data_IF_430477953377
#
_entry.id   IF_430477953377
#
_cell.length_a   1.000
_cell.length_b   1.000
_cell.length_c   1.000
_cell.angle_alpha   90.00
_cell.angle_beta   90.00
_cell.angle_gamma   90.00
#
_symmetry.space_group_name_H-M   'P 1'
#
loop_
_entity.id
_entity.type
_entity.pdbx_description
1 polymer ?
#
# COMPACT_ATOMS: atom_id res chain seq x y z
N UNK A 1 -22.23 17.19 -12.96
CA UNK A 1 -21.47 16.67 -12.41
C UNK A 1 -21.23 17.81 -10.95
N UNK A 2 -21.09 17.37 -9.94
CA UNK A 2 -20.89 18.29 -8.88
C UNK A 2 -19.36 18.35 -8.55
N UNK A 3 -18.72 19.36 -7.50
CA UNK A 3 -17.72 19.98 -7.76
C UNK A 3 -17.47 19.24 -6.14
N UNK A 4 -16.73 19.06 -5.60
CA UNK A 4 -16.09 19.01 -4.26
C UNK A 4 -14.97 19.69 -4.19
N UNK A 5 -14.53 20.77 -3.57
CA UNK A 5 -12.91 21.91 -3.01
C UNK A 5 -13.60 23.07 -3.70
N UNK A 6 -12.51 23.65 -3.46
CA UNK A 6 -13.08 24.75 -4.01
C UNK A 6 -12.10 25.26 -5.83
N UNK A 7 -12.96 25.41 -6.81
CA UNK A 7 -13.05 25.66 -7.76
C UNK A 7 -11.87 26.28 -8.19
N UNK A 8 -10.90 27.17 -7.53
CA UNK A 8 -9.65 28.04 -7.77
C UNK A 8 -8.42 27.49 -7.51
N UNK A 9 -8.62 26.06 -7.19
CA UNK A 9 -7.54 25.64 -7.16
C UNK A 9 -6.96 23.85 -7.77
N UNK A 10 -6.17 23.84 -8.06
CA UNK A 10 -5.76 22.88 -9.02
C UNK A 10 -6.57 21.57 -9.37
N UNK A 11 -7.21 21.13 -10.19
CA UNK A 11 -7.95 19.56 -10.03
C UNK A 11 -7.35 18.00 -9.99
N UNK A 12 -7.88 17.67 -9.10
CA UNK A 12 -7.15 16.58 -8.51
C UNK A 12 -7.58 15.50 -10.09
N UNK A 13 -8.78 14.88 -9.93
CA UNK A 13 -9.25 14.14 -11.02
C UNK A 13 -11.18 14.56 -10.71
N UNK A 14 -11.84 12.96 -11.42
CA UNK A 14 -13.29 13.06 -11.63
C UNK A 14 -13.28 11.56 -11.11
N UNK A 15 -14.38 11.81 -9.88
CA UNK A 15 -14.54 10.52 -8.77
C UNK A 15 -15.95 10.34 -9.62
N UNK A 16 -16.57 9.14 -9.08
CA UNK A 16 -17.69 8.23 -9.48
C UNK A 16 -18.53 7.31 -8.18
N UNK A 17 -19.50 7.09 -8.05
CA UNK A 17 -19.48 6.09 -6.98
C UNK A 17 -20.55 4.99 -7.61
N UNK A 18 -20.32 3.80 -7.51
CA UNK A 18 -20.72 2.91 -7.80
C UNK A 18 -21.59 2.00 -6.74
N UNK A 19 -22.86 0.88 -7.19
CA UNK A 19 -23.68 0.59 -6.34
C UNK A 19 -22.87 -0.88 -5.82
N UNK A 20 -21.70 -1.61 -6.30
CA UNK A 20 -21.63 -2.92 -5.84
C UNK A 20 -20.25 -2.75 -5.83
N UNK A 21 -19.82 -3.50 -5.18
CA UNK A 21 -18.09 -4.61 -5.90
C UNK A 21 -18.13 -5.32 -7.02
N UNK A 22 -19.27 -5.72 -7.43
CA UNK A 22 -18.80 -6.69 -9.06
C UNK A 22 -18.91 -5.16 -10.19
N UNK A 23 -19.79 -4.47 -9.67
CA UNK A 23 -19.79 -3.24 -11.02
C UNK A 23 -18.40 -2.78 -10.53
N UNK A 24 -17.97 -2.20 -9.47
CA UNK A 24 -16.41 -1.86 -9.31
C UNK A 24 -15.53 -2.79 -10.27
N UNK A 25 -15.41 -3.62 -10.14
CA UNK A 25 -14.21 -4.96 -10.66
C UNK A 25 -14.82 -4.37 -12.16
N UNK A 26 -15.68 -4.64 -12.98
CA UNK A 26 -16.08 -4.65 -14.25
C UNK A 26 -16.16 -3.33 -14.52
N UNK A 27 -15.88 -2.12 -14.25
CA UNK A 27 -15.68 -0.35 -14.05
C UNK A 27 -13.71 -0.85 -14.26
N UNK A 28 -13.52 -1.15 -13.53
CA UNK A 28 -11.28 -1.30 -13.31
C UNK A 28 -11.14 -1.60 -14.57
N UNK A 29 -11.57 -3.02 -15.39
CA UNK A 29 -11.73 -3.70 -16.32
C UNK A 29 -11.27 -2.60 -17.67
N UNK A 30 -12.68 -2.16 -17.64
CA UNK A 30 -13.13 -1.08 -18.67
C UNK A 30 -12.65 0.13 -18.52
N UNK A 31 -12.44 0.53 -17.67
CA UNK A 31 -11.07 1.96 -17.43
C UNK A 31 -10.18 1.24 -18.39
N UNK A 32 -9.27 0.25 -18.02
CA UNK A 32 -7.88 -0.04 -17.93
C UNK A 32 -7.97 -0.58 -19.29
N UNK A 33 -9.20 -1.27 -20.27
CA UNK A 33 -8.87 -1.16 -21.49
C UNK A 33 -8.83 0.08 -22.31
N UNK A 34 -9.79 0.98 -21.55
CA UNK A 34 -9.91 2.22 -22.35
C UNK A 34 -8.34 3.05 -22.33
N UNK A 35 -7.63 2.36 -22.11
CA UNK A 35 -6.23 2.65 -21.60
C UNK A 35 -6.12 4.18 -20.72
N UNK A 36 -6.75 4.27 -19.29
CA UNK A 36 -6.75 4.89 -18.29
C UNK A 36 -5.30 4.03 -17.89
N UNK A 37 -4.16 4.49 -16.85
CA UNK A 37 -3.03 4.27 -16.51
C UNK A 37 -3.12 5.30 -15.22
N UNK A 38 -3.65 6.27 -14.92
CA UNK A 38 -3.41 6.64 -13.27
C UNK A 38 -5.00 6.70 -12.73
N UNK A 39 -5.62 5.54 -12.31
CA UNK A 39 -6.84 5.69 -11.55
C UNK A 39 -6.75 4.67 -10.47
N UNK A 40 -7.38 5.28 -9.56
CA UNK A 40 -7.70 4.61 -8.63
C UNK A 40 -9.14 3.53 -7.87
N UNK A 41 -9.05 2.69 -7.36
CA UNK A 41 -10.53 2.35 -6.76
C UNK A 41 -10.38 2.01 -5.43
N UNK A 42 -11.50 2.39 -4.68
CA UNK A 42 -11.60 2.17 -3.33
C UNK A 42 -13.00 1.37 -2.85
N UNK A 43 -12.57 0.98 -1.87
CA UNK A 43 -13.58 -0.30 -1.33
C UNK A 43 -13.58 -0.56 -0.02
N UNK A 44 -14.68 -0.84 0.58
CA UNK A 44 -14.46 -0.60 2.19
C UNK A 44 -13.92 -1.84 3.02
N UNK A 45 -13.65 -2.87 1.95
CA UNK A 45 -13.21 -4.49 1.99
C UNK A 45 -12.25 -4.86 0.71
N UNK A 46 -11.51 -5.48 0.67
CA UNK A 46 -10.59 -6.23 -0.15
C UNK A 46 -11.35 -6.75 -0.97
N UNK A 47 -11.64 -6.53 -2.44
CA UNK A 47 -12.50 -7.06 -3.62
C UNK A 47 -11.11 -8.24 -4.05
N UNK A 48 -11.74 -9.82 -4.37
CA UNK A 48 -11.21 -10.85 -4.69
C UNK A 48 -10.87 -10.33 -6.47
N UNK A 49 -10.00 -10.51 -7.24
CA UNK A 49 -9.74 -10.52 -8.68
C UNK A 49 -9.78 -9.07 -9.09
N UNK A 50 -9.89 -7.76 -7.83
CA UNK A 50 -9.67 -6.38 -8.01
C UNK A 50 -7.83 -6.50 -8.84
N UNK A 51 -7.14 -7.06 -8.01
CA UNK A 51 -5.62 -6.63 -8.27
C UNK A 51 -5.39 -7.21 -10.27
N UNK A 52 -6.56 -8.02 -10.50
CA UNK A 52 -6.40 -8.49 -11.59
C UNK A 52 -6.96 -7.54 -12.75
N UNK A 53 -7.82 -6.65 -12.47
CA UNK A 53 -8.84 -5.96 -13.28
C UNK A 53 -8.15 -4.28 -13.27
N UNK A 54 -7.41 -4.24 -12.13
CA UNK A 54 -6.20 -2.92 -12.43
C UNK A 54 -5.17 -2.97 -13.04
N UNK A 55 -4.94 -4.44 -13.16
CA UNK A 55 -3.18 -4.88 -13.49
C UNK A 55 -2.37 -4.00 -12.61
N UNK A 56 -2.18 -4.08 -11.44
CA UNK A 56 -1.08 -3.58 -10.44
C UNK A 56 -0.02 -4.48 -10.95
N UNK A 57 0.84 -3.67 -10.59
CA UNK A 57 2.35 -4.33 -10.74
C UNK A 57 2.38 -5.08 -8.97
N UNK A 58 3.41 -6.32 -9.08
CA UNK A 58 3.78 -6.70 -7.75
C UNK A 58 4.55 -5.86 -7.24
N UNK A 59 3.98 -6.25 -5.71
CA UNK A 59 4.62 -5.08 -4.84
C UNK A 59 6.20 -5.25 -4.37
N UNK A 60 7.21 -4.53 -4.64
CA UNK A 60 8.53 -4.63 -4.13
C UNK A 60 8.70 -5.54 -2.48
N UNK A 61 7.61 -5.25 -1.95
CA UNK A 61 7.78 -5.31 -0.17
C UNK A 61 8.66 -6.42 0.29
N UNK A 62 7.70 -7.18 -0.41
CA UNK A 62 8.43 -8.46 0.40
C UNK A 62 9.77 -8.40 -0.12
N UNK A 63 10.56 -7.81 -0.83
CA UNK A 63 12.19 -8.24 -1.03
C UNK A 63 12.98 -6.83 -0.47
N UNK A 64 12.21 -6.34 0.51
CA UNK A 64 12.75 -5.08 1.32
C UNK A 64 12.48 -5.57 2.57
N UNK A 65 11.48 -6.71 2.98
CA UNK A 65 11.02 -7.43 4.17
C UNK A 65 12.32 -8.47 4.16
N UNK A 66 12.46 -8.98 3.14
CA UNK A 66 13.88 -10.06 2.92
C UNK A 66 15.37 -9.24 3.35
N UNK A 67 15.43 -8.49 2.99
CA UNK A 67 16.82 -7.74 3.10
C UNK A 67 17.11 -6.98 4.40
N UNK A 68 15.89 -6.84 5.44
CA UNK A 68 15.84 -6.47 6.34
C UNK A 68 15.48 -7.69 7.38
N UNK A 69 15.27 -9.11 7.18
CA UNK A 69 15.37 -9.74 8.12
C UNK A 69 16.97 -10.06 7.78
N UNK A 70 17.55 -10.05 7.22
CA UNK A 70 18.97 -10.54 6.73
C UNK A 70 19.74 -9.54 7.37
N UNK A 71 19.84 -8.74 7.49
CA UNK A 71 20.63 -7.51 8.16
C UNK A 71 20.00 -7.81 9.41
N UNK A 72 18.72 -7.96 10.58
CA UNK A 72 18.41 -8.92 11.59
C UNK A 72 19.24 -10.41 12.01
N UNK A 73 19.03 -11.11 11.09
CA UNK A 73 20.33 -12.22 11.10
C UNK A 73 21.39 -11.74 11.43
N UNK A 74 22.05 -10.93 10.36
CA UNK A 74 23.77 -10.84 10.26
C UNK A 74 23.66 -10.22 11.90
N UNK A 75 23.28 -8.93 12.21
CA UNK A 75 22.84 -7.88 13.69
C UNK A 75 22.82 -9.35 14.58
N UNK A 76 22.31 -10.22 14.79
CA UNK A 76 22.16 -11.26 15.84
C UNK A 76 23.04 -12.14 15.63
N UNK A 77 23.91 -12.52 14.77
CA UNK A 77 25.01 -13.34 14.74
C UNK A 77 26.28 -12.66 15.21
N UNK A 78 26.10 -10.86 14.71
CA UNK A 78 27.68 -10.59 15.15
C UNK A 78 27.75 -10.12 16.71
N UNK A 79 26.01 -9.91 17.32
CA UNK A 79 25.66 -9.69 18.86
C UNK A 79 26.29 -10.57 19.82
N UNK A 80 25.94 -12.00 19.12
CA UNK A 80 26.19 -13.17 20.32
C UNK A 80 27.82 -13.87 19.56
N UNK A 81 28.01 -13.65 18.63
CA UNK A 81 29.39 -14.78 18.71
C UNK A 81 30.32 -13.70 18.61
N UNK A 82 30.36 -12.62 18.18
CA UNK A 82 31.84 -11.26 18.72
C UNK A 82 32.05 -11.30 20.42
N UNK A 83 31.28 -11.26 20.90
CA UNK A 83 31.27 -11.26 22.46
C UNK A 83 31.65 -12.75 22.93
N UNK A 84 30.79 -14.13 22.50
CA UNK A 84 31.61 -14.66 23.74
C UNK A 84 32.43 -15.43 22.45
N UNK A 85 32.65 -15.50 21.24
CA UNK A 85 33.88 -16.40 20.61
C UNK A 85 35.30 -15.27 20.50
N UNK A 86 35.22 -13.97 20.36
CA UNK A 86 36.37 -13.13 19.81
C UNK A 86 36.83 -12.19 20.94
N UNK A 87 36.01 -11.80 21.90
CA UNK A 87 36.11 -10.58 22.99
C UNK A 87 36.47 -10.98 24.11
N UNK A 88 35.61 -12.03 24.95
CA UNK A 88 35.62 -12.80 25.47
C UNK A 88 35.15 -14.02 25.94
N UNK A 89 35.76 -14.97 25.92
CA UNK A 89 35.51 -16.25 25.40
C UNK A 89 35.35 -17.32 26.77
N UNK A 90 33.94 -17.25 27.73
CA UNK A 90 33.64 -17.88 28.97
C UNK A 90 32.89 -19.35 28.75
N UNK A 91 34.01 -19.80 29.09
CA UNK A 91 33.21 -21.25 29.60
C UNK A 91 32.25 -21.34 30.69
N UNK A 92 31.09 -21.33 30.61
CA UNK A 92 29.64 -21.64 31.09
C UNK A 92 29.37 -22.86 31.68
N UNK A 93 29.50 -23.44 32.70
CA UNK A 93 28.84 -24.82 32.97
C UNK A 93 29.43 -25.81 32.10
N UNK A 94 30.59 -25.64 31.91
CA UNK A 94 31.56 -26.92 30.28
C UNK A 94 30.52 -26.73 29.23
N UNK A 95 29.63 -25.63 29.04
CA UNK A 95 28.95 -25.61 27.81
C UNK A 95 29.95 -25.39 26.73
N UNK A 96 29.81 -26.02 25.22
CA UNK A 96 30.85 -25.71 24.26
C UNK A 96 30.80 -23.72 23.81
N UNK A 97 31.43 -23.51 23.67
CA UNK A 97 31.87 -21.95 23.20
C UNK A 97 31.78 -21.64 21.41
N UNK A 98 31.59 -20.77 20.77
CA UNK A 98 32.09 -20.61 19.31
C UNK A 98 31.15 -21.36 18.52
N UNK A 99 30.91 -22.03 17.30
CA UNK A 99 30.20 -22.76 16.51
C UNK A 99 28.98 -23.62 17.03
N UNK A 100 29.62 -24.46 18.01
CA UNK A 100 29.18 -25.43 18.22
C UNK A 100 27.85 -24.90 19.84
N UNK A 101 27.90 -23.52 20.26
CA UNK A 101 27.02 -22.88 20.78
C UNK A 101 25.64 -22.50 19.97
N UNK A 102 25.74 -22.38 18.35
CA UNK A 102 24.44 -22.18 17.62
C UNK A 102 23.14 -22.38 18.29
N UNK A 103 22.55 -23.85 19.37
CA UNK A 103 21.34 -24.20 19.59
C UNK A 103 21.04 -23.00 20.80
N UNK A 104 22.39 -22.52 21.21
CA UNK A 104 21.71 -21.77 22.49
C UNK A 104 21.37 -20.32 21.82
N UNK A 105 21.85 -19.70 20.70
CA UNK A 105 22.03 -18.60 20.01
C UNK A 105 21.08 -18.73 19.47
N UNK A 106 19.96 -19.75 19.00
CA UNK A 106 19.04 -19.31 17.71
C UNK A 106 17.84 -18.86 18.10
N UNK A 107 17.05 -18.97 19.47
CA UNK A 107 16.40 -18.00 20.32
C UNK A 107 16.42 -16.62 19.94
N UNK A 108 17.85 -15.71 19.60
CA UNK A 108 18.13 -14.62 19.74
C UNK A 108 18.18 -14.17 18.07
N UNK A 109 18.66 -15.28 17.13
CA UNK A 109 18.92 -15.33 16.09
C UNK A 109 17.62 -14.99 15.42
N UNK A 110 16.61 -15.80 15.53
CA UNK A 110 15.36 -16.09 15.36
C UNK A 110 14.40 -14.79 15.82
N UNK A 111 14.56 -13.94 17.08
CA UNK A 111 13.52 -13.29 17.62
C UNK A 111 14.23 -11.80 16.77
N UNK A 112 15.60 -11.46 16.90
CA UNK A 112 16.00 -10.46 16.18
C UNK A 112 15.85 -10.31 14.26
N UNK A 113 15.84 -11.57 13.73
CA UNK A 113 15.61 -11.66 12.69
C UNK A 113 14.10 -11.20 12.64
N UNK A 114 13.00 -12.12 13.21
CA UNK A 114 11.99 -11.34 12.64
C UNK A 114 11.19 -9.91 13.11
N UNK A 115 11.96 -9.43 14.30
CA UNK A 115 12.29 -7.92 14.91
C UNK A 115 12.56 -7.07 13.51
N UNK A 116 13.02 -7.05 12.90
CA UNK A 116 13.86 -6.41 11.98
C UNK A 116 12.60 -6.21 10.89
N UNK A 117 12.67 -7.87 10.39
CA UNK A 117 11.53 -8.16 9.38
C UNK A 117 10.38 -7.22 9.64
N UNK A 118 9.75 -7.25 10.97
CA UNK A 118 8.46 -6.56 11.15
C UNK A 118 8.64 -5.57 11.11
N UNK A 119 9.46 -4.90 11.53
CA UNK A 119 9.55 -3.32 11.60
C UNK A 119 9.79 -2.48 9.78
N UNK A 120 10.93 -3.20 9.26
CA UNK A 120 11.04 -3.40 7.22
C UNK A 120 9.78 -3.27 7.13
N UNK A 121 8.89 -4.11 7.19
CA UNK A 121 7.50 -4.58 7.13
C UNK A 121 6.46 -3.25 7.02
N UNK A 122 6.74 -3.32 8.32
CA UNK A 122 5.63 -2.12 8.77
C UNK A 122 6.02 -0.51 8.37
N UNK A 123 7.09 -0.11 8.13
CA UNK A 123 8.17 0.89 7.90
C UNK A 123 7.92 1.35 6.12
N UNK A 124 8.29 -0.20 5.43
CA UNK A 124 8.02 -0.12 4.15
C UNK A 124 6.73 0.02 3.63
N UNK A 125 5.77 -0.58 4.23
CA UNK A 125 4.38 -0.69 3.84
C UNK A 125 3.87 0.89 4.00
N UNK A 126 3.97 1.41 5.17
CA UNK A 126 3.64 2.97 5.16
C UNK A 126 4.25 3.85 3.97
N UNK A 127 5.38 3.51 3.71
CA UNK A 127 6.27 4.43 2.87
C UNK A 127 5.76 4.43 1.35
N UNK A 128 5.38 3.07 1.07
CA UNK A 128 4.98 2.47 -0.05
C UNK A 128 3.14 3.32 -0.59
N UNK A 129 2.67 3.01 0.50
CA UNK A 129 1.17 3.84 0.42
C UNK A 129 1.22 5.31 0.52
N UNK A 130 2.30 5.80 0.86
CA UNK A 130 2.86 7.31 1.12
C UNK A 130 2.14 7.49 2.18
N UNK A 131 1.88 6.95 3.47
CA UNK A 131 1.80 7.23 4.58
C UNK A 131 3.20 7.93 5.43
N UNK A 132 2.97 8.78 6.33
CA UNK A 132 2.01 9.66 6.84
C UNK A 132 1.32 10.83 5.78
N UNK A 133 -0.05 10.93 5.96
CA UNK A 133 -0.32 11.75 4.66
C UNK A 133 -1.68 12.21 5.60
N UNK A 134 -1.70 13.40 5.91
CA UNK A 134 -2.50 14.07 6.76
C UNK A 134 -3.69 14.38 5.98
N UNK A 135 -3.70 14.80 4.55
CA UNK A 135 -4.27 15.42 3.91
C UNK A 135 -4.49 14.63 2.21
N UNK A 136 -5.38 14.36 1.98
CA UNK A 136 -5.85 14.06 0.61
C UNK A 136 -6.80 14.64 0.34
N UNK A 137 -6.73 14.62 -1.25
CA UNK A 137 -7.33 15.94 -2.19
C UNK A 137 -9.35 15.15 -2.09
N UNK A 138 -9.36 13.94 -2.03
CA UNK A 138 -10.67 12.92 -1.87
C UNK A 138 -11.36 13.41 -0.77
N UNK A 139 -10.76 13.89 -0.21
CA UNK A 139 -12.01 13.90 1.73
C UNK A 139 -12.67 15.43 1.38
N UNK A 140 -12.47 15.99 0.32
CA UNK A 140 -13.26 17.69 0.03
C UNK A 140 -14.41 16.57 -0.77
N UNK A 141 -14.45 15.67 -0.81
CA UNK A 141 -15.95 15.17 -1.80
C UNK A 141 -16.54 14.44 -0.35
N UNK A 142 -17.38 15.08 -0.14
CA UNK A 142 -18.40 14.59 1.13
C UNK A 142 -18.77 12.89 0.73
N UNK A 143 -19.26 12.73 0.22
CA UNK A 143 -19.74 11.45 -0.37
C UNK A 143 -18.59 10.22 -0.03
N UNK A 144 -17.71 10.59 -0.25
CA UNK A 144 -16.45 9.49 -0.19
C UNK A 144 -15.90 9.48 1.42
N UNK A 145 -16.70 10.07 2.52
CA UNK A 145 -16.30 9.91 3.91
C UNK A 145 -17.52 8.37 4.09
N UNK A 146 -18.18 7.96 2.94
CA UNK A 146 -18.69 6.76 3.30
C UNK A 146 -17.77 5.43 2.88
N UNK A 147 -16.72 5.99 2.05
CA UNK A 147 -15.79 4.43 1.42
C UNK A 147 -15.13 3.93 2.47
N UNK A 148 -15.60 3.73 3.82
CA UNK A 148 -14.36 2.89 4.72
C UNK A 148 -16.16 1.96 5.39
N UNK A 149 -17.01 1.91 4.93
CA UNK A 149 -18.67 1.42 5.51
C UNK A 149 -19.20 0.88 3.97
N UNK A 150 -19.77 1.69 3.07
CA UNK A 150 -20.75 0.71 2.29
C UNK A 150 -20.15 1.42 0.74
N UNK A 151 -19.52 2.60 0.46
CA UNK A 151 -19.15 3.02 -0.39
C UNK A 151 -18.32 2.80 -1.56
N UNK A 152 -18.41 2.53 -3.09
CA UNK A 152 -17.66 2.42 -4.10
C UNK A 152 -17.14 3.41 -4.91
N UNK A 153 -15.97 3.55 -4.72
CA UNK A 153 -15.62 4.39 -5.63
C UNK A 153 -14.62 4.20 -6.46
N UNK A 154 -14.92 4.67 -7.96
CA UNK A 154 -13.58 5.15 -8.93
C UNK A 154 -12.86 6.60 -8.89
N UNK A 155 -11.70 6.64 -9.01
CA UNK A 155 -11.36 8.14 -9.20
C UNK A 155 -10.01 7.83 -10.26
N UNK A 156 -10.17 8.37 -11.81
CA UNK A 156 -9.38 8.83 -12.54
C UNK A 156 -9.18 10.25 -12.26
N UNK A 157 -7.19 10.35 -11.93
CA UNK A 157 -6.92 11.79 -11.96
C UNK A 157 -6.31 12.12 -13.18
N UNK A 158 -6.47 13.55 -12.67
CA UNK A 158 -6.06 14.73 -13.64
C UNK A 158 -4.39 14.31 -14.36
N UNK A 159 -3.41 13.82 -13.66
CA UNK A 159 -2.21 13.21 -14.43
C UNK A 159 -2.33 12.38 -15.07
N UNK A 160 -3.37 11.66 -15.26
CA UNK A 160 -3.35 10.51 -16.88
C UNK A 160 -3.40 10.94 -18.08
N UNK A 161 -2.21 10.93 -19.24
CA UNK A 161 -2.43 11.54 -20.22
C UNK A 161 -3.68 11.77 -21.19
N UNK A 162 -4.99 10.65 -20.78
CA UNK A 162 -5.95 10.45 -21.64
C UNK A 162 -7.14 11.54 -20.77
N UNK A 163 -6.81 11.74 -19.75
CA UNK A 163 -7.65 12.61 -18.57
C UNK A 163 -8.23 13.63 -19.23
N UNK A 164 -9.37 14.16 -19.15
CA UNK A 164 -10.09 15.14 -20.62
C UNK A 164 -11.61 15.06 -18.88
N UNK A 165 -11.66 16.52 -18.20
CA UNK A 165 -13.10 16.78 -17.25
C UNK A 165 -14.40 16.09 -17.50
N UNK A 166 -14.98 16.56 -18.72
CA UNK A 166 -15.80 16.52 -19.73
C UNK A 166 -16.30 14.81 -20.17
N UNK A 167 -14.95 14.65 -20.62
CA UNK A 167 -15.25 12.94 -21.45
C UNK A 167 -14.81 11.97 -20.57
N UNK A 168 -14.47 12.19 -19.59
CA UNK A 168 -13.92 11.12 -18.34
C UNK A 168 -15.19 11.20 -17.63
N UNK A 169 -15.94 12.34 -16.89
CA UNK A 169 -17.23 11.80 -16.37
C UNK A 169 -18.42 11.98 -17.39
N UNK A 170 -18.18 12.05 -18.27
CA UNK A 170 -19.61 10.75 -19.10
C UNK A 170 -19.51 9.71 -19.17
N UNK A 171 -17.88 8.95 -19.27
CA UNK A 171 -17.48 7.82 -19.57
C UNK A 171 -17.73 7.10 -18.33
N UNK A 172 -17.23 7.98 -16.76
CA UNK A 172 -17.72 7.18 -15.91
C UNK A 172 -19.48 7.37 -15.53
N UNK A 173 -20.07 8.32 -16.16
CA UNK A 173 -21.60 8.16 -15.85
C UNK A 173 -22.08 6.99 -16.82
N UNK A 174 -21.76 6.94 -18.16
CA UNK A 174 -21.78 5.37 -18.77
C UNK A 174 -21.62 3.87 -18.22
N UNK A 175 -20.65 4.35 -17.72
CA UNK A 175 -20.14 2.72 -16.53
C UNK A 175 -21.15 2.28 -15.67
N UNK A 176 -22.50 3.80 -15.84
CA UNK A 176 -23.15 3.40 -14.57
C UNK A 176 -22.88 4.06 -12.95
N UNK A 177 -21.63 4.78 -12.51
CA UNK A 177 -21.36 5.71 -12.02
C UNK A 177 -22.66 6.69 -11.45
N UNK A 178 -23.06 7.08 -10.15
CA UNK A 178 -23.34 7.61 -10.05
C UNK A 178 -22.63 9.10 -9.15
N UNK A 179 -23.84 9.88 -9.23
CA UNK A 179 -22.96 11.13 -8.32
C UNK A 179 -21.19 11.60 -8.72
N UNK A 180 -21.29 11.61 -10.15
CA UNK A 180 -20.08 12.17 -10.41
C UNK A 180 -19.81 13.66 -10.29
N UNK A 181 -18.45 13.15 -9.81
CA UNK A 181 -17.70 14.70 -8.88
C UNK A 181 -16.32 15.04 -9.25
N UNK A 182 -15.98 16.34 -10.00
CA UNK A 182 -14.96 17.13 -9.74
C UNK A 182 -14.63 17.41 -9.14
N UNK A 183 -13.61 16.88 -8.43
CA UNK A 183 -12.59 17.12 -7.18
C UNK A 183 -11.32 17.51 -7.39
N UNK A 184 -11.18 18.99 -6.20
CA UNK A 184 -10.12 19.69 -6.32
C UNK A 184 -9.08 19.43 -5.45
N UNK A 185 -8.14 19.63 -5.28
CA UNK A 185 -6.58 20.40 -4.34
C UNK A 185 -7.29 21.20 -3.40
N UNK A 186 -7.27 20.95 -2.22
CA UNK A 186 -7.45 22.52 -1.01
C UNK A 186 -7.06 21.88 -0.15
#
# INVERSE_FOLDING_TARGET
MDIAGNPSSPLYGVGAEFASAVDLVRVAKELRAAGYESFDVFSPFPIHGMDKAVQSRRSPLGRIVFIGGLTGFLAAVALQYIPSAVIYPLIVHGKPFGFFAIPAYFPILFETTVLFSAFTAFIGLLMMIGLPRFNHPLFNWDRFKGVSADGFFAVIESRDPKFSKDETGRFLESLGGSNVTVIHED
#
